data_IF_950564825811
#
_entry.id   IF_950564825811
#
_cell.length_a   1.000
_cell.length_b   1.000
_cell.length_c   1.000
_cell.angle_alpha   90.00
_cell.angle_beta   90.00
_cell.angle_gamma   90.00
#
_symmetry.space_group_name_H-M   'P 1'
#
loop_
_entity.id
_entity.type
_entity.pdbx_description
1 polymer ?
#
# COMPACT_ATOMS: atom_id res chain seq x y z
N UNK A 1 -23.51 22.58 34.33
CA UNK A 1 -22.81 21.03 33.21
C UNK A 1 -21.67 21.87 32.96
N UNK A 2 -20.61 20.49 33.86
CA UNK A 2 -19.38 20.66 32.90
C UNK A 2 -19.13 19.84 31.46
N UNK A 3 -18.46 21.54 30.95
CA UNK A 3 -18.56 20.62 29.26
C UNK A 3 -17.44 19.18 29.48
N UNK A 4 -17.50 18.00 29.29
CA UNK A 4 -17.28 17.11 29.13
C UNK A 4 -15.98 17.20 28.26
N UNK A 5 -14.89 17.67 28.61
CA UNK A 5 -13.76 18.16 27.64
C UNK A 5 -13.55 16.85 26.73
N UNK A 6 -14.14 16.72 25.53
CA UNK A 6 -13.83 16.57 24.43
C UNK A 6 -13.96 16.93 23.16
N UNK A 7 -12.82 17.73 22.56
CA UNK A 7 -12.86 18.28 21.65
C UNK A 7 -12.81 17.46 19.79
N UNK A 8 -13.72 17.16 19.16
CA UNK A 8 -13.74 17.03 18.04
C UNK A 8 -12.79 17.31 17.32
N UNK A 9 -11.40 17.04 16.84
CA UNK A 9 -10.22 17.00 15.80
C UNK A 9 -10.49 16.08 14.42
N UNK A 10 -10.22 16.88 13.29
CA UNK A 10 -10.20 16.38 11.95
C UNK A 10 -8.69 15.32 12.20
N UNK A 11 -9.50 14.32 11.48
CA UNK A 11 -8.26 12.72 11.64
C UNK A 11 -7.54 13.36 10.04
N UNK A 12 -6.59 12.58 9.99
CA UNK A 12 -5.30 12.43 9.00
C UNK A 12 -5.92 12.43 7.92
N UNK A 13 -6.95 11.72 7.37
CA UNK A 13 -7.56 11.63 6.31
C UNK A 13 -7.94 13.23 5.53
N UNK A 14 -9.15 13.22 6.39
CA UNK A 14 -10.04 14.88 6.43
C UNK A 14 -9.05 15.72 6.52
N UNK A 15 -8.21 15.66 7.04
CA UNK A 15 -6.82 17.07 6.74
C UNK A 15 -6.17 17.02 5.91
N UNK A 16 -6.09 15.98 5.21
CA UNK A 16 -5.37 15.43 3.63
C UNK A 16 -6.06 15.96 2.36
N UNK A 17 -7.48 15.63 2.58
CA UNK A 17 -7.97 16.23 1.57
C UNK A 17 -8.78 17.43 1.72
N UNK A 18 -8.89 18.23 2.81
CA UNK A 18 -8.95 19.57 3.00
C UNK A 18 -7.75 20.46 1.74
N UNK A 19 -6.38 19.80 2.23
CA UNK A 19 -4.94 20.45 1.32
C UNK A 19 -5.48 19.87 0.69
N UNK A 20 -5.41 18.90 0.08
CA UNK A 20 -5.53 18.83 -2.05
C UNK A 20 -7.13 19.36 -2.55
N UNK A 21 -8.28 20.02 -1.39
CA UNK A 21 -9.06 20.72 -2.12
C UNK A 21 -8.57 21.71 -2.24
N UNK A 22 -7.49 22.38 -1.55
CA UNK A 22 -7.30 23.54 -1.99
C UNK A 22 -5.85 24.31 -2.70
N UNK A 23 -5.12 22.48 -3.38
CA UNK A 23 -4.44 22.62 -4.57
C UNK A 23 -4.92 21.80 -5.62
N UNK A 24 -5.96 22.24 -5.89
CA UNK A 24 -6.74 21.36 -7.27
C UNK A 24 -5.29 21.00 -8.35
N UNK A 25 -4.97 22.03 -8.45
CA UNK A 25 -3.41 21.67 -9.89
C UNK A 25 -3.03 20.33 -9.29
N UNK A 26 -2.73 20.06 -8.75
CA UNK A 26 -1.51 19.02 -8.15
C UNK A 26 -2.20 17.78 -7.56
N UNK A 27 -1.54 16.47 -7.89
CA UNK A 27 -2.26 15.14 -7.69
C UNK A 27 -2.03 14.79 -6.36
N UNK A 28 -2.39 14.35 -5.12
CA UNK A 28 -2.30 14.00 -3.84
C UNK A 28 -2.36 12.63 -4.20
N UNK A 29 -1.10 12.10 -3.07
CA UNK A 29 -1.56 10.77 -2.86
C UNK A 29 -1.04 10.66 -1.64
N UNK A 30 -2.38 9.82 -0.90
CA UNK A 30 -2.51 8.59 -0.02
C UNK A 30 -2.25 7.63 0.36
N UNK A 31 -1.46 7.13 0.79
CA UNK A 31 -0.75 6.17 1.18
C UNK A 31 -1.13 5.30 2.62
N UNK A 32 -1.63 3.83 2.62
CA UNK A 32 -2.10 3.44 3.52
C UNK A 32 -0.86 2.27 3.48
N UNK A 33 -0.23 2.14 4.76
CA UNK A 33 0.46 0.81 4.64
C UNK A 33 -0.09 0.05 5.36
N UNK A 34 0.48 -1.93 5.25
CA UNK A 34 -0.56 -2.65 6.10
C UNK A 34 -1.79 -2.85 5.80
N UNK A 35 -2.74 -1.82 4.89
CA UNK A 35 -4.00 -1.69 4.55
C UNK A 35 -5.09 -2.77 5.20
N UNK A 36 -4.69 -4.37 5.16
CA UNK A 36 -5.19 -5.38 5.48
C UNK A 36 -5.38 -5.68 7.32
N UNK A 37 -4.48 -5.04 8.09
CA UNK A 37 -4.14 -5.24 9.38
C UNK A 37 -5.11 -4.31 10.16
N UNK A 38 -6.03 -3.52 9.10
CA UNK A 38 -7.14 -2.98 9.96
C UNK A 38 -8.39 -3.05 9.49
N UNK A 39 -9.55 -3.15 10.26
CA UNK A 39 -10.79 -3.49 9.41
C UNK A 39 -11.22 -1.89 8.62
N UNK A 40 -10.90 -1.86 7.48
CA UNK A 40 -11.28 -0.45 6.78
C UNK A 40 -12.35 -0.05 6.55
N UNK A 41 -13.34 -1.32 6.14
CA UNK A 41 -14.79 -0.70 6.02
C UNK A 41 -15.20 0.06 7.24
N UNK A 42 -14.53 -0.74 8.64
CA UNK A 42 -15.07 -0.07 9.79
C UNK A 42 -14.73 1.37 9.99
N UNK A 43 -13.23 1.41 10.24
CA UNK A 43 -12.48 3.01 9.51
C UNK A 43 -12.85 3.94 9.03
N UNK A 44 -13.47 3.37 7.30
CA UNK A 44 -13.64 4.45 6.65
C UNK A 44 -15.48 4.84 6.76
N UNK A 45 -15.91 3.37 7.38
CA UNK A 45 -17.49 4.17 7.56
C UNK A 45 -18.35 4.55 6.71
N UNK A 46 -19.10 5.96 6.75
CA UNK A 46 -19.38 6.08 5.77
C UNK A 46 -18.68 6.70 4.50
N UNK A 47 -17.44 7.15 4.75
CA UNK A 47 -16.70 7.60 3.49
C UNK A 47 -16.20 6.32 2.74
N UNK A 48 -16.50 5.23 3.14
CA UNK A 48 -16.52 4.09 2.35
C UNK A 48 -16.45 4.68 0.62
N UNK A 49 -17.79 5.09 0.47
CA UNK A 49 -18.48 5.65 -0.98
C UNK A 49 -17.47 6.33 -1.82
N UNK A 50 -17.28 7.08 -1.00
CA UNK A 50 -16.38 8.39 -1.44
C UNK A 50 -15.27 7.86 -1.85
N UNK A 51 -14.94 7.10 -1.83
CA UNK A 51 -13.36 6.15 -1.99
C UNK A 51 -13.64 6.13 -3.54
N UNK A 52 -14.86 6.01 -4.03
CA UNK A 52 -14.98 5.51 -5.35
C UNK A 52 -14.63 6.68 -5.98
N UNK A 53 -14.19 6.00 -7.38
CA UNK A 53 -13.60 7.45 -8.58
C UNK A 53 -14.90 8.33 -9.35
N UNK A 54 -16.00 7.53 -9.17
CA UNK A 54 -17.03 8.53 -9.96
C UNK A 54 -17.84 8.98 -8.40
N UNK A 55 -17.81 9.02 -7.70
CA UNK A 55 -17.98 9.63 -6.46
C UNK A 55 -17.26 10.19 -5.36
N UNK A 56 -16.25 11.39 -6.27
CA UNK A 56 -15.48 12.39 -5.59
C UNK A 56 -16.06 13.36 -6.37
N UNK A 57 -15.62 14.42 -5.21
CA UNK A 57 -15.84 15.98 -5.61
C UNK A 57 -17.18 16.54 -4.97
N UNK A 58 -17.49 17.56 -4.62
CA UNK A 58 -18.65 18.42 -4.23
C UNK A 58 -19.96 18.08 -4.28
N UNK A 59 -20.50 17.81 -5.14
CA UNK A 59 -21.63 16.91 -6.00
C UNK A 59 -21.82 15.71 -5.12
N UNK A 60 -20.68 15.03 -4.52
CA UNK A 60 -21.07 13.88 -3.80
C UNK A 60 -20.90 13.95 -1.95
N UNK A 61 -20.90 15.21 -1.48
CA UNK A 61 -20.23 15.78 -0.48
C UNK A 61 -21.42 15.10 0.41
N UNK A 62 -20.82 14.60 1.54
CA UNK A 62 -21.40 14.05 2.37
C UNK A 62 -21.37 14.61 3.82
N UNK A 63 -22.38 15.14 4.75
CA UNK A 63 -22.15 15.37 6.34
C UNK A 63 -21.89 14.07 7.08
N UNK A 64 -20.87 14.38 7.57
CA UNK A 64 -19.73 13.60 8.72
C UNK A 64 -20.50 14.02 9.86
N UNK A 65 -20.42 12.52 11.06
CA UNK A 65 -21.27 12.75 12.46
C UNK A 65 -20.79 13.66 12.94
N UNK A 66 -21.08 14.73 13.89
CA UNK A 66 -20.47 16.01 14.28
C UNK A 66 -20.62 16.67 13.89
N UNK A 67 -19.86 16.94 12.36
CA UNK A 67 -19.52 17.91 11.40
C UNK A 67 -20.77 18.96 10.63
N UNK A 68 -20.36 20.37 11.43
CA UNK A 68 -21.60 21.07 10.68
C UNK A 68 -21.38 21.12 8.62
N UNK A 69 -19.60 20.88 8.58
CA UNK A 69 -19.59 21.33 6.96
C UNK A 69 -19.63 20.32 6.71
N UNK A 70 -20.23 20.04 5.31
CA UNK A 70 -19.98 19.18 4.37
C UNK A 70 -18.72 18.24 3.86
N UNK A 71 -18.26 17.04 3.63
CA UNK A 71 -17.38 16.27 3.58
C UNK A 71 -17.08 15.75 2.54
N UNK A 72 -16.38 15.94 1.40
CA UNK A 72 -16.33 15.50 0.09
C UNK A 72 -14.48 14.69 -0.11
N UNK A 73 -14.29 13.65 -0.48
CA UNK A 73 -13.07 13.53 -1.43
C UNK A 73 -12.55 14.34 -2.60
N UNK A 74 -11.65 15.05 -2.82
CA UNK A 74 -11.08 15.90 -3.95
C UNK A 74 -10.73 14.54 -4.94
N UNK A 75 -11.35 15.28 -6.11
CA UNK A 75 -10.61 14.25 -7.66
C UNK A 75 -9.45 14.02 -7.99
N UNK A 76 -8.44 15.02 -7.17
CA UNK A 76 -7.23 14.74 -7.31
C UNK A 76 -6.35 14.01 -6.43
N UNK A 77 -7.19 13.45 -5.56
CA UNK A 77 -6.34 12.28 -4.35
C UNK A 77 -6.66 11.24 -5.46
N UNK A 78 -5.37 10.37 -4.30
CA UNK A 78 -5.13 9.35 -5.30
C UNK A 78 -4.58 8.05 -3.49
N UNK A 79 -5.79 7.48 -3.39
CA UNK A 79 -5.28 6.28 -2.05
C UNK A 79 -4.36 4.86 -2.84
N UNK A 80 -3.93 4.48 -2.13
CA UNK A 80 -3.03 3.47 -2.53
C UNK A 80 -3.20 2.66 -1.09
N UNK A 81 -3.40 1.67 -1.59
CA UNK A 81 -2.97 0.57 0.08
C UNK A 81 -2.01 -0.58 -0.25
N UNK A 82 -0.99 -0.61 0.62
CA UNK A 82 -0.14 -1.75 0.28
C UNK A 82 -0.33 -2.30 1.61
N UNK A 83 -0.08 -4.12 1.11
CA UNK A 83 -0.60 -5.49 2.10
C UNK A 83 0.35 -6.16 1.84
N UNK A 84 1.15 -6.59 2.91
CA UNK A 84 1.88 -7.71 2.68
C UNK A 84 0.96 -9.06 2.86
N UNK A 85 0.61 -10.24 1.53
CA UNK A 85 0.15 -10.75 1.64
C UNK A 85 0.35 -12.59 2.01
N UNK A 86 1.75 -12.29 2.60
CA UNK A 86 2.19 -13.51 3.19
C UNK A 86 2.01 -13.74 4.79
N UNK A 87 1.10 -12.37 5.14
CA UNK A 87 0.43 -12.60 6.36
C UNK A 87 -0.34 -13.23 6.37
N UNK A 88 -0.72 -14.68 6.66
CA UNK A 88 -1.85 -14.99 6.89
C UNK A 88 -2.74 -14.84 8.41
N UNK A 89 -2.12 -14.09 9.05
CA UNK A 89 -3.18 -13.84 10.48
C UNK A 89 -3.75 -12.69 10.06
N UNK A 90 -3.44 -11.99 8.77
CA UNK A 90 -4.44 -10.97 8.38
C UNK A 90 -5.50 -11.14 7.70
N UNK A 91 -6.62 -10.32 8.38
CA UNK A 91 -8.18 -10.51 7.77
C UNK A 91 -7.77 -10.59 6.32
N UNK A 92 -9.09 -11.29 5.60
CA UNK A 92 -9.26 -11.10 4.13
C UNK A 92 -9.72 -9.72 4.32
N UNK A 93 -9.14 -9.15 2.95
CA UNK A 93 -9.97 -7.85 2.20
C UNK A 93 -11.48 -8.20 2.31
N UNK A 94 -12.51 -7.39 2.79
CA UNK A 94 -13.50 -7.48 2.62
C UNK A 94 -14.16 -7.32 0.87
N UNK A 95 -15.23 -7.55 0.65
CA UNK A 95 -16.32 -7.44 -0.67
C UNK A 95 -16.24 -6.29 -0.99
N UNK A 96 -16.36 -5.44 0.11
CA UNK A 96 -16.89 -3.81 -0.15
C UNK A 96 -15.40 -2.76 -1.00
N UNK A 97 -14.51 -3.41 -0.31
CA UNK A 97 -12.64 -2.70 -0.53
C UNK A 97 -12.49 -3.38 -2.08
N UNK A 98 -12.91 -4.51 -1.83
CA UNK A 98 -12.65 -4.85 -3.04
C UNK A 98 -12.81 -4.48 -4.65
N UNK A 99 -14.18 -4.08 -4.55
CA UNK A 99 -14.74 -3.62 -5.58
C UNK A 99 -14.50 -2.27 -5.77
N UNK A 100 -13.59 -1.66 -5.01
CA UNK A 100 -13.12 0.14 -5.13
C UNK A 100 -11.82 -0.08 -5.13
N UNK A 101 -11.09 -0.61 -5.05
CA UNK A 101 -9.89 -0.95 -5.66
C UNK A 101 -9.20 -1.61 -6.74
N UNK A 102 -8.25 -1.36 -7.54
CA UNK A 102 -7.30 -1.91 -8.42
C UNK A 102 -6.57 -2.18 -7.36
N UNK A 103 -6.50 -3.59 -7.70
CA UNK A 103 -5.42 -4.79 -7.16
C UNK A 103 -4.09 -4.84 -8.48
N UNK A 104 -3.37 -4.61 -7.88
CA UNK A 104 -1.61 -4.79 -8.65
C UNK A 104 -0.74 -5.88 -7.52
N UNK A 105 -0.43 -6.82 -7.90
CA UNK A 105 0.92 -7.43 -7.35
C UNK A 105 2.14 -7.42 -7.94
N UNK A 106 3.05 -7.11 -6.65
CA UNK A 106 4.18 -6.50 -7.13
C UNK A 106 4.74 -8.23 -6.74
N UNK A 107 5.63 -8.45 -7.93
CA UNK A 107 6.44 -9.91 -8.18
C UNK A 107 7.79 -9.59 -7.83
N UNK A 108 8.48 -10.39 -7.12
CA UNK A 108 10.14 -10.19 -6.83
C UNK A 108 10.85 -9.89 -8.69
N UNK A 109 10.99 -8.42 -8.76
CA UNK A 109 11.86 -8.44 -10.51
C UNK A 109 13.26 -8.46 -10.18
N UNK A 110 13.37 -10.05 -10.37
CA UNK A 110 15.01 -10.64 -10.25
C UNK A 110 15.42 -10.32 -11.73
N UNK A 111 14.26 -10.61 -13.07
CA UNK A 111 14.32 -10.27 -14.37
C UNK A 111 14.12 -9.42 -14.58
N UNK A 112 14.15 -8.23 -14.05
CA UNK A 112 14.26 -6.18 -14.30
C UNK A 112 15.41 -6.30 -15.29
N UNK A 113 15.54 -5.18 -16.08
CA UNK A 113 16.92 -4.69 -16.87
C UNK A 113 17.88 -3.89 -15.40
N UNK A 114 17.10 -3.01 -14.57
CA UNK A 114 17.73 -2.20 -13.71
C UNK A 114 18.23 -3.21 -12.20
N UNK A 115 17.49 -4.44 -11.93
CA UNK A 115 17.94 -4.87 -11.48
C UNK A 115 19.51 -5.97 -11.69
N UNK A 116 19.09 -6.11 -13.00
CA UNK A 116 20.45 -6.64 -13.15
C UNK A 116 21.39 -6.10 -13.80
N UNK A 117 21.33 -5.21 -14.18
CA UNK A 117 22.64 -3.82 -14.25
C UNK A 117 23.28 -3.83 -13.13
N UNK A 118 22.39 -3.17 -12.01
CA UNK A 118 22.69 -3.24 -10.46
C UNK A 118 23.79 -4.49 -9.90
N UNK A 119 23.22 -5.44 -10.06
CA UNK A 119 24.02 -6.75 -9.88
C UNK A 119 25.50 -6.95 -10.63
N UNK A 120 25.43 -6.72 -12.22
CA UNK A 120 26.85 -7.09 -12.83
C UNK A 120 27.36 -5.68 -12.03
N UNK A 121 26.76 -4.46 -12.14
CA UNK A 121 27.75 -3.57 -11.50
C UNK A 121 28.77 -3.34 -9.71
N UNK A 122 28.10 -4.85 -9.36
CA UNK A 122 28.85 -5.11 -7.79
C UNK A 122 30.02 -6.04 -8.67
N UNK A 123 30.03 -6.61 -9.38
CA UNK A 123 31.00 -7.93 -10.07
C UNK A 123 31.46 -8.92 -9.18
N UNK A 124 30.42 -9.29 -8.71
CA UNK A 124 30.41 -10.43 -7.70
C UNK A 124 29.80 -11.84 -7.74
N UNK A 125 30.52 -12.88 -8.50
CA UNK A 125 30.04 -13.62 -8.84
C UNK A 125 29.43 -14.69 -7.27
N UNK A 126 29.71 -14.52 -6.38
CA UNK A 126 28.99 -14.68 -5.10
C UNK A 126 27.58 -14.61 -5.17
N UNK A 127 27.28 -12.82 -5.23
CA UNK A 127 26.10 -12.04 -5.47
C UNK A 127 25.30 -12.99 -6.25
N UNK A 128 25.37 -13.19 -7.76
CA UNK A 128 25.29 -14.01 -8.60
C UNK A 128 24.08 -15.11 -8.37
N UNK A 129 25.52 -16.21 -7.88
CA UNK A 129 25.23 -17.66 -7.02
C UNK A 129 23.94 -17.27 -6.35
N UNK A 130 23.76 -16.34 -5.84
CA UNK A 130 22.97 -16.46 -4.28
C UNK A 130 21.29 -16.26 -5.14
N UNK A 131 21.37 -15.08 -6.05
CA UNK A 131 20.77 -14.37 -6.58
C UNK A 131 20.09 -15.96 -7.43
N UNK A 132 20.44 -16.55 -7.99
CA UNK A 132 19.98 -17.64 -8.99
C UNK A 132 19.70 -18.86 -7.91
N UNK A 133 20.31 -19.29 -7.30
CA UNK A 133 19.71 -20.12 -5.73
C UNK A 133 18.29 -19.73 -5.19
N UNK A 134 18.10 -18.28 -5.03
CA UNK A 134 16.94 -18.10 -4.83
C UNK A 134 16.04 -17.51 -5.95
N UNK A 135 16.31 -17.26 -6.96
CA UNK A 135 15.53 -17.57 -8.22
C UNK A 135 14.43 -18.98 -8.24
N UNK A 136 15.39 -19.91 -8.50
CA UNK A 136 14.78 -21.42 -8.07
C UNK A 136 14.08 -21.55 -6.78
N UNK A 137 14.51 -20.53 -6.18
CA UNK A 137 13.43 -21.67 -4.93
C UNK A 137 12.50 -20.68 -4.55
N UNK A 138 12.44 -19.51 -5.23
CA UNK A 138 11.26 -19.06 -5.68
C UNK A 138 10.20 -19.53 -6.40
N UNK A 139 10.36 -20.07 -7.17
CA UNK A 139 9.85 -21.26 -7.92
C UNK A 139 9.12 -22.04 -7.33
N UNK A 140 10.32 -23.09 -6.40
CA UNK A 140 9.42 -24.14 -5.60
C UNK A 140 8.73 -23.39 -4.82
N UNK A 141 8.59 -21.98 -3.73
CA UNK A 141 7.72 -21.67 -2.99
C UNK A 141 6.57 -21.23 -3.78
N UNK A 142 6.53 -20.72 -4.95
CA UNK A 142 5.28 -20.34 -5.53
C UNK A 142 4.57 -21.88 -5.97
N UNK A 143 4.88 -22.79 -6.68
CA UNK A 143 4.29 -24.16 -6.41
C UNK A 143 4.25 -25.19 -5.07
N UNK A 144 4.44 -24.58 -4.15
CA UNK A 144 4.28 -25.53 -2.87
C UNK A 144 2.48 -25.23 -2.44
N UNK A 145 1.79 -25.79 -1.98
CA UNK A 145 0.30 -25.94 -2.19
C UNK A 145 -0.11 -24.91 -0.88
N UNK A 146 0.98 -24.65 0.53
CA UNK A 146 1.07 -24.16 2.04
C UNK A 146 1.64 -22.87 1.73
N UNK A 147 2.73 -22.67 0.63
CA UNK A 147 3.28 -21.54 0.57
C UNK A 147 2.54 -20.22 -0.66
N UNK A 148 3.29 -20.92 -1.77
CA UNK A 148 2.34 -20.09 -2.77
C UNK A 148 2.96 -18.84 -3.88
N UNK A 149 2.69 -18.06 -4.06
CA UNK A 149 3.48 -17.29 -4.72
C UNK A 149 3.81 -15.98 -3.71
N UNK A 150 2.48 -15.60 -2.75
CA UNK A 150 2.70 -14.39 -1.83
C UNK A 150 4.01 -14.46 -0.81
N UNK A 151 5.20 -15.95 -0.65
CA UNK A 151 6.02 -16.22 0.20
C UNK A 151 7.43 -15.69 -0.88
N UNK A 152 7.18 -15.65 -2.14
CA UNK A 152 8.76 -15.47 -2.72
C UNK A 152 9.32 -14.25 -2.23
N UNK A 153 10.64 -14.48 -1.94
CA UNK A 153 11.76 -13.94 -1.15
C UNK A 153 11.91 -12.43 -2.60
N UNK A 154 11.53 -11.10 -2.15
CA UNK A 154 11.43 -10.17 -3.13
C UNK A 154 13.09 -10.07 -3.27
N UNK A 155 13.51 -9.13 -4.61
CA UNK A 155 14.59 -8.47 -4.79
C UNK A 155 15.43 -7.42 -4.39
N UNK A 156 14.64 -6.86 -3.76
CA UNK A 156 14.47 -5.60 -2.54
C UNK A 156 16.12 -5.83 -1.72
N UNK A 157 16.20 -7.50 -1.12
CA UNK A 157 17.34 -8.29 0.16
C UNK A 157 18.41 -7.74 -0.36
N UNK A 158 18.71 -7.65 -2.02
CA UNK A 158 20.35 -7.85 -2.71
C UNK A 158 20.78 -6.62 -2.67
N UNK A 159 19.78 -5.67 -2.86
CA UNK A 159 20.34 -4.37 -2.65
C UNK A 159 21.43 -3.85 -1.70
N UNK A 160 22.77 -4.14 -1.38
CA UNK A 160 23.75 -4.11 -1.04
C UNK A 160 24.50 -3.04 -0.91
N UNK A 161 25.02 -2.31 -0.17
CA UNK A 161 26.04 -1.10 -0.01
C UNK A 161 27.51 -1.52 -0.36
N UNK A 162 27.58 -2.52 0.44
CA UNK A 162 28.81 -3.14 0.66
C UNK A 162 28.90 -4.37 -0.31
N UNK A 163 30.05 -4.70 -0.93
CA UNK A 163 30.25 -6.28 -1.51
C UNK A 163 30.08 -7.23 -0.27
N UNK A 164 29.50 -8.15 -0.84
CA UNK A 164 29.39 -9.44 0.14
C UNK A 164 30.09 -10.18 0.34
N UNK A 165 31.13 -10.26 -0.61
CA UNK A 165 32.59 -10.72 -0.35
C UNK A 165 33.42 -10.24 1.43
N UNK A 166 33.37 -9.20 1.43
CA UNK A 166 34.00 -8.35 2.60
C UNK A 166 33.51 -8.43 4.33
N UNK A 167 32.76 -9.37 4.12
CA UNK A 167 32.49 -9.83 5.85
C UNK A 167 32.57 -11.59 5.80
N UNK A 168 33.53 -12.55 5.48
CA UNK A 168 33.35 -13.78 5.64
C UNK A 168 34.27 -14.16 5.85
#
# INVERSE_FOLDING_TARGET
PKDSGFEMRDGVFLSFCKKAAADPDNDWFFIIDEINRGNVSKILGELLMLVETDKRGEDYAIRLQGSTDPFYVPENVYIIGMMNTADRSIALIDYALRRRFAFYTLEPAFENEGFRDYVESKNSDRLTKVIDAVSKLNDEIAADPLLGAGFKIGHSYFYVDDPIDAKL
#
